data_IF_648204652423
#
_entry.id   IF_648204652423
#
_cell.length_a   1.000
_cell.length_b   1.000
_cell.length_c   1.000
_cell.angle_alpha   90.00
_cell.angle_beta   90.00
_cell.angle_gamma   90.00
#
_symmetry.space_group_name_H-M   'P 1'
#
loop_
_entity.id
_entity.type
_entity.pdbx_description
1 polymer ?
#
# COMPACT_ATOMS: atom_id res chain seq x y z
N UNK A 1 -3.99 -7.18 20.87
CA UNK A 1 -2.40 -7.44 20.33
C UNK A 1 -2.02 -7.44 19.26
N UNK A 2 -0.56 -6.49 18.76
CA UNK A 2 -0.27 -6.21 17.86
C UNK A 2 0.20 -7.51 16.89
N UNK A 3 -0.22 -7.16 15.41
CA UNK A 3 -0.02 -8.82 14.71
C UNK A 3 1.37 -8.06 13.54
N UNK A 4 1.88 -8.58 14.18
CA UNK A 4 3.40 -8.27 13.32
C UNK A 4 3.42 -8.90 11.53
N UNK A 5 2.28 -9.75 10.90
CA UNK A 5 2.26 -9.99 10.34
C UNK A 5 1.19 -9.49 8.72
N UNK A 6 0.70 -8.37 9.43
CA UNK A 6 -0.39 -7.37 8.42
C UNK A 6 1.00 -6.64 8.00
N UNK A 7 0.48 -6.91 6.91
CA UNK A 7 1.68 -5.79 5.80
C UNK A 7 1.27 -4.40 6.18
N UNK A 8 2.14 -3.38 6.55
CA UNK A 8 2.20 -2.14 6.34
C UNK A 8 2.66 -1.40 4.45
N UNK A 9 1.04 -1.00 4.35
CA UNK A 9 1.49 -0.80 3.08
C UNK A 9 1.85 0.50 2.49
N UNK A 10 1.55 1.13 3.56
CA UNK A 10 2.56 3.09 3.22
C UNK A 10 3.93 2.81 2.97
N UNK A 11 4.26 1.52 3.88
CA UNK A 11 6.06 1.17 4.11
C UNK A 11 6.40 -0.41 3.04
N UNK A 12 5.92 -0.13 2.25
CA UNK A 12 6.16 -0.92 1.28
C UNK A 12 6.29 -1.55 0.01
N UNK A 13 7.77 -2.04 -0.76
CA UNK A 13 8.25 -1.73 -1.63
C UNK A 13 8.04 -3.44 -2.70
N UNK A 14 7.99 -3.24 -3.73
CA UNK A 14 7.47 -4.45 -5.01
C UNK A 14 9.06 -4.82 -5.22
N UNK A 15 9.54 -6.10 -4.77
CA UNK A 15 10.33 -7.07 -5.72
C UNK A 15 10.31 -8.20 -6.82
N UNK A 16 10.74 -7.48 -7.70
CA UNK A 16 10.51 -8.09 -9.40
C UNK A 16 11.52 -9.16 -9.29
N UNK A 17 11.32 -9.90 -9.15
CA UNK A 17 12.31 -11.20 -8.94
C UNK A 17 12.88 -12.20 -10.36
N UNK A 18 14.19 -11.52 -10.71
CA UNK A 18 14.23 -12.36 -12.08
C UNK A 18 13.47 -12.57 -13.35
N UNK A 19 13.09 -11.58 -14.19
CA UNK A 19 11.74 -11.19 -14.56
C UNK A 19 13.09 -10.80 -16.28
N UNK A 20 13.82 -11.81 -16.75
CA UNK A 20 14.34 -11.28 -17.96
C UNK A 20 14.22 -12.06 -18.82
N UNK A 21 14.04 -11.51 -19.99
CA UNK A 21 14.09 -12.11 -21.32
C UNK A 21 14.15 -13.65 -21.19
N UNK A 22 15.71 -13.80 -21.12
CA UNK A 22 15.97 -15.59 -20.97
C UNK A 22 15.07 -16.21 -20.36
N UNK A 23 14.45 -16.12 -19.26
CA UNK A 23 13.40 -16.79 -18.42
C UNK A 23 12.34 -16.55 -18.39
N UNK A 24 12.08 -15.44 -19.83
CA UNK A 24 10.34 -15.52 -20.08
C UNK A 24 9.53 -16.34 -21.29
N UNK A 25 10.86 -15.85 -22.03
CA UNK A 25 10.33 -16.06 -23.74
C UNK A 25 11.93 -16.85 -24.13
N UNK A 26 12.86 -17.11 -23.64
CA UNK A 26 14.11 -16.68 -24.41
C UNK A 26 14.62 -18.74 -23.90
N UNK A 27 15.98 -19.13 -24.39
CA UNK A 27 16.47 -20.28 -24.37
C UNK A 27 15.98 -21.27 -23.05
N UNK A 28 15.90 -20.61 -21.99
CA UNK A 28 15.67 -21.21 -20.38
C UNK A 28 14.79 -20.20 -19.85
N UNK A 29 13.84 -20.39 -20.75
CA UNK A 29 12.17 -20.25 -20.53
C UNK A 29 11.55 -20.51 -19.52
N UNK A 30 11.38 -20.39 -18.27
CA UNK A 30 10.53 -21.27 -16.93
C UNK A 30 9.11 -21.02 -17.18
N UNK A 31 8.40 -22.23 -17.52
CA UNK A 31 7.16 -22.40 -17.84
C UNK A 31 6.76 -21.31 -16.29
N UNK A 32 5.42 -20.92 -17.21
CA UNK A 32 4.32 -19.90 -16.48
C UNK A 32 5.03 -18.46 -16.18
N UNK A 33 5.68 -17.97 -16.85
CA UNK A 33 6.55 -17.42 -16.02
C UNK A 33 6.10 -15.87 -17.56
N UNK A 34 6.03 -15.77 -18.72
CA UNK A 34 5.27 -15.31 -19.73
C UNK A 34 4.15 -15.25 -19.63
N UNK A 35 2.84 -15.95 -18.74
CA UNK A 35 1.47 -15.97 -18.46
C UNK A 35 1.51 -15.04 -17.33
N UNK A 36 2.59 -14.86 -16.41
CA UNK A 36 2.16 -14.32 -15.08
C UNK A 36 2.69 -12.62 -15.52
N UNK A 37 3.26 -12.21 -16.31
CA UNK A 37 3.42 -10.92 -17.01
C UNK A 37 2.57 -9.76 -16.74
N UNK A 38 1.06 -10.18 -17.19
CA UNK A 38 0.59 -9.10 -17.30
C UNK A 38 -0.31 -8.80 -15.71
N UNK A 39 -0.18 -9.49 -15.02
CA UNK A 39 -0.57 -9.15 -12.94
C UNK A 39 0.58 -8.92 -12.84
N UNK A 40 2.26 -8.83 -12.89
CA UNK A 40 3.24 -8.10 -12.65
C UNK A 40 3.35 -6.83 -12.85
N UNK A 41 2.93 -6.81 -14.20
CA UNK A 41 2.77 -5.10 -15.16
C UNK A 41 1.54 -4.24 -14.00
N UNK A 42 0.57 -4.68 -13.96
CA UNK A 42 -0.28 -3.82 -13.17
C UNK A 42 0.01 -4.31 -11.62
N UNK A 43 0.54 -4.35 -11.03
CA UNK A 43 1.17 -4.62 -9.88
C UNK A 43 2.30 -3.49 -10.03
N UNK A 44 3.21 -3.61 -10.96
CA UNK A 44 4.51 -2.39 -11.16
C UNK A 44 3.57 -0.98 -11.04
N UNK A 45 2.49 -1.08 -12.28
CA UNK A 45 2.48 0.20 -12.81
C UNK A 45 1.83 0.54 -11.60
N UNK A 46 0.89 -0.05 -10.56
CA UNK A 46 0.38 0.92 -9.30
C UNK A 46 1.13 1.41 -8.29
N UNK A 47 2.23 0.06 -8.26
CA UNK A 47 3.66 0.67 -7.00
C UNK A 47 3.93 1.92 -7.81
N UNK A 48 4.09 2.17 -8.95
CA UNK A 48 4.85 3.37 -9.94
C UNK A 48 3.79 4.82 -9.35
N UNK A 49 2.64 4.04 -10.08
CA UNK A 49 1.57 5.18 -9.60
C UNK A 49 1.92 6.11 -8.64
N UNK A 50 1.74 5.35 -7.25
CA UNK A 50 1.72 5.65 -5.91
C UNK A 50 3.40 6.09 -5.69
N UNK A 51 4.61 6.03 -6.64
CA UNK A 51 5.28 6.63 -5.90
C UNK A 51 6.15 5.29 -5.33
N UNK A 52 5.57 4.36 -4.88
CA UNK A 52 6.02 3.14 -4.01
C UNK A 52 7.48 2.54 -4.34
N UNK A 53 8.59 2.27 -3.58
CA UNK A 53 9.55 1.51 -4.08
C UNK A 53 9.84 0.58 -4.77
N UNK A 54 10.16 0.14 -6.14
CA UNK A 54 10.02 -0.83 -6.98
C UNK A 54 11.39 -0.90 -7.36
N UNK A 55 12.18 -2.69 -6.78
CA UNK A 55 13.14 -3.62 -7.34
C UNK A 55 13.23 -4.16 -8.14
N UNK A 56 13.68 -4.31 -9.60
CA UNK A 56 13.90 -4.90 -10.11
C UNK A 56 14.97 -5.63 -9.96
N UNK A 57 15.27 -6.84 -9.16
CA UNK A 57 16.12 -7.86 -9.51
C UNK A 57 16.63 -9.01 -10.25
N UNK A 58 17.91 -8.93 -10.76
CA UNK A 58 18.46 -9.51 -11.95
C UNK A 58 19.37 -10.24 -11.99
N UNK A 59 19.38 -11.01 -12.79
CA UNK A 59 21.00 -12.07 -13.44
C UNK A 59 21.51 -11.71 -13.87
N UNK A 60 23.02 -11.71 -13.81
CA UNK A 60 24.02 -11.22 -14.75
C UNK A 60 25.31 -12.49 -14.87
N UNK A 61 25.63 -13.36 -15.83
CA UNK A 61 26.17 -14.27 -16.02
C UNK A 61 27.01 -13.75 -16.70
N UNK A 62 28.41 -13.11 -16.84
CA UNK A 62 29.19 -12.98 -17.46
C UNK A 62 30.31 -15.08 -18.28
N UNK A 63 30.25 -14.70 -19.90
CA UNK A 63 30.78 -16.25 -20.02
C UNK A 63 32.26 -15.93 -19.63
N UNK A 64 32.26 -17.00 -18.89
CA UNK A 64 33.85 -17.23 -18.06
C UNK A 64 33.77 -17.46 -16.85
N UNK A 65 32.86 -16.70 -16.50
CA UNK A 65 33.38 -16.46 -15.10
C UNK A 65 32.82 -17.35 -14.17
N UNK A 66 33.22 -17.67 -12.48
CA UNK A 66 32.97 -18.26 -11.55
C UNK A 66 31.96 -18.15 -10.66
N UNK A 67 31.89 -16.97 -10.35
CA UNK A 67 30.80 -16.26 -9.48
C UNK A 67 29.45 -16.60 -9.82
N UNK A 68 29.04 -17.74 -10.13
CA UNK A 68 27.59 -17.73 -10.52
C UNK A 68 26.89 -19.14 -9.45
N UNK A 69 25.75 -19.57 -9.68
CA UNK A 69 25.08 -20.71 -8.80
C UNK A 69 25.86 -22.15 -9.39
N UNK A 70 26.11 -23.16 -8.49
CA UNK A 70 27.09 -24.08 -8.60
C UNK A 70 26.86 -24.72 -9.69
N UNK A 71 25.10 -24.92 -10.36
CA UNK A 71 24.67 -25.69 -11.54
C UNK A 71 24.74 -24.85 -12.54
N UNK A 72 24.78 -23.61 -12.47
CA UNK A 72 25.18 -23.11 -13.92
C UNK A 72 26.77 -23.13 -13.89
N UNK A 73 27.63 -23.22 -13.09
CA UNK A 73 28.91 -22.96 -13.17
C UNK A 73 29.67 -23.27 -14.19
N UNK A 74 29.80 -24.93 -14.43
CA UNK A 74 30.26 -25.22 -15.24
C UNK A 74 30.19 -24.69 -16.88
N UNK A 75 28.44 -24.34 -17.29
CA UNK A 75 28.23 -24.15 -18.27
C UNK A 75 28.39 -22.52 -18.91
N UNK A 76 28.64 -21.73 -17.01
CA UNK A 76 29.16 -20.19 -17.56
C UNK A 76 30.72 -19.94 -17.72
N UNK A 77 31.64 -21.05 -17.04
CA UNK A 77 32.75 -21.21 -17.24
C UNK A 77 33.07 -21.67 -18.68
N UNK A 78 32.54 -22.81 -19.07
CA UNK A 78 32.50 -23.13 -20.88
C UNK A 78 32.18 -22.00 -21.97
N UNK A 79 31.77 -20.97 -21.27
CA UNK A 79 31.37 -19.70 -22.32
C UNK A 79 29.48 -19.33 -22.81
N UNK A 80 28.24 -20.27 -21.40
CA UNK A 80 27.21 -19.88 -21.90
C UNK A 80 26.85 -18.72 -21.43
N UNK A 81 25.95 -18.16 -21.96
CA UNK A 81 25.32 -16.95 -23.00
C UNK A 81 24.03 -16.40 -22.08
N UNK A 82 23.52 -17.43 -21.09
CA UNK A 82 22.50 -17.30 -20.28
C UNK A 82 22.00 -15.81 -19.28
N UNK A 83 21.37 -15.04 -19.73
CA UNK A 83 21.85 -13.49 -19.07
C UNK A 83 23.03 -12.89 -19.04
N UNK A 84 23.34 -12.75 -19.96
CA UNK A 84 24.86 -12.75 -20.36
C UNK A 84 24.70 -10.95 -20.46
N UNK A 85 25.55 -9.84 -19.61
CA UNK A 85 25.59 -9.04 -19.57
C UNK A 85 25.03 -8.25 -21.29
N UNK A 86 24.68 -7.09 -20.97
CA UNK A 86 24.46 -6.42 -22.60
C UNK A 86 23.96 -7.50 -23.64
N UNK A 87 23.31 -8.57 -23.80
CA UNK A 87 22.58 -9.56 -24.35
C UNK A 87 20.84 -8.89 -24.54
N UNK A 88 20.34 -9.20 -25.32
CA UNK A 88 18.78 -8.90 -25.51
C UNK A 88 18.47 -10.12 -24.26
N UNK A 89 18.78 -11.35 -24.03
CA UNK A 89 18.52 -12.57 -23.30
C UNK A 89 18.68 -11.77 -21.46
N UNK A 90 19.55 -10.98 -21.01
CA UNK A 90 19.74 -10.32 -20.35
C UNK A 90 18.87 -9.05 -19.90
N UNK A 91 18.20 -8.76 -20.59
CA UNK A 91 17.18 -7.27 -20.63
C UNK A 91 15.30 -7.51 -19.69
N UNK A 92 15.22 -6.82 -19.17
CA UNK A 92 14.02 -6.74 -18.15
C UNK A 92 12.88 -6.66 -19.58
N UNK A 93 11.47 -6.98 -19.87
CA UNK A 93 10.57 -7.16 -20.44
C UNK A 93 10.21 -5.52 -20.18
N UNK A 94 10.05 -4.74 -21.68
CA UNK A 94 9.69 -3.57 -21.89
C UNK A 94 8.43 -2.70 -20.95
N UNK A 95 7.33 -3.98 -20.75
CA UNK A 95 6.13 -3.37 -20.07
C UNK A 95 6.57 -3.30 -18.58
N UNK A 96 7.53 -4.13 -18.09
CA UNK A 96 7.75 -3.48 -16.47
C UNK A 96 8.61 -2.20 -16.26
N UNK A 97 9.00 -1.25 -17.07
CA UNK A 97 10.22 -0.89 -17.40
C UNK A 97 9.32 1.12 -17.04
N UNK A 98 9.95 1.65 -17.08
CA UNK A 98 9.35 3.26 -16.58
C UNK A 98 9.74 3.54 -17.97
N UNK A 99 10.63 3.62 -18.77
CA UNK A 99 11.15 3.70 -19.93
C UNK A 99 12.58 2.56 -20.98
N UNK A 100 12.98 3.32 -21.38
CA UNK A 100 13.89 2.61 -22.60
C UNK A 100 15.20 2.82 -21.04
N UNK A 101 15.79 1.62 -20.40
CA UNK A 101 16.82 1.56 -19.78
C UNK A 101 18.38 0.72 -20.21
N UNK A 102 19.37 1.85 -19.83
CA UNK A 102 20.64 1.19 -20.24
C UNK A 102 21.45 0.44 -18.80
N UNK A 103 21.71 -0.75 -19.08
CA UNK A 103 21.60 -1.73 -17.99
C UNK A 103 23.29 -0.99 -17.70
N UNK A 104 23.85 -0.72 -16.37
CA UNK A 104 25.24 -0.56 -16.56
C UNK A 104 25.61 -1.67 -15.80
N UNK A 105 25.53 -2.66 -16.34
CA UNK A 105 26.46 -4.09 -15.88
C UNK A 105 27.56 -4.01 -14.94
N UNK A 106 28.21 -3.48 -15.32
CA UNK A 106 30.05 -3.22 -14.57
C UNK A 106 29.50 -2.92 -13.10
N UNK A 107 28.59 -1.77 -12.89
CA UNK A 107 28.16 -1.13 -11.69
C UNK A 107 27.46 -1.91 -10.78
N UNK A 108 26.73 -2.55 -11.34
CA UNK A 108 25.33 -3.46 -10.85
C UNK A 108 25.87 -4.81 -10.03
N UNK A 109 27.05 -5.40 -11.31
CA UNK A 109 27.91 -6.30 -10.73
C UNK A 109 28.85 -6.38 -9.29
N UNK A 110 29.20 -5.09 -9.88
CA UNK A 110 30.19 -4.59 -8.51
C UNK A 110 29.03 -4.32 -6.89
N UNK A 111 28.09 -4.53 -7.18
CA UNK A 111 26.83 -4.26 -6.08
C UNK A 111 26.40 -2.86 -6.18
N UNK A 112 26.25 -1.87 -7.35
CA UNK A 112 25.68 -0.33 -7.22
C UNK A 112 24.34 -0.93 -7.21
N UNK A 113 23.30 -0.14 -6.81
CA UNK A 113 21.90 0.13 -7.26
C UNK A 113 22.18 1.11 -8.45
N UNK A 114 20.95 1.07 -9.16
CA UNK A 114 20.62 1.76 -10.47
C UNK A 114 19.54 2.34 -10.42
N UNK A 115 19.49 3.35 -9.69
CA UNK A 115 17.99 4.00 -10.05
C UNK A 115 17.75 4.55 -11.69
N UNK A 116 16.72 3.76 -12.07
CA UNK A 116 15.97 4.12 -13.23
C UNK A 116 14.58 4.75 -13.30
N UNK A 117 14.21 5.40 -12.47
CA UNK A 117 12.94 5.99 -11.78
C UNK A 117 12.30 6.49 -10.37
N UNK A 118 12.08 7.79 -10.18
CA UNK A 118 11.73 8.23 -9.06
C UNK A 118 11.71 7.28 -7.44
N UNK A 119 11.48 5.99 -7.85
CA UNK A 119 11.70 5.00 -6.68
C UNK A 119 11.86 3.85 -7.08
N UNK A 120 12.49 3.76 -8.44
CA UNK A 120 12.41 2.89 -9.45
C UNK A 120 13.78 1.81 -9.79
N UNK A 121 14.48 0.70 -9.24
CA UNK A 121 15.99 0.31 -9.20
C UNK A 121 16.22 -0.88 -9.63
N UNK A 122 17.06 -1.31 -9.74
CA UNK A 122 17.84 -2.56 -10.35
C UNK A 122 18.63 -3.06 -9.71
N UNK A 123 18.98 -4.13 -9.14
CA UNK A 123 19.62 -4.61 -8.28
C UNK A 123 20.04 -5.89 -9.17
N UNK A 124 21.51 -6.58 -8.92
CA UNK A 124 22.36 -7.95 -9.20
C UNK A 124 22.58 -8.47 -7.89
N UNK A 125 21.82 -9.63 -8.60
CA UNK A 125 22.00 -10.96 -7.26
C UNK A 125 22.49 -12.49 -8.10
N UNK A 126 23.42 -12.63 -7.14
CA UNK A 126 24.74 -13.65 -7.87
C UNK A 126 24.32 -15.17 -7.16
N UNK A 127 23.37 -15.07 -6.43
CA UNK A 127 22.45 -16.04 -6.04
C UNK A 127 21.26 -16.04 -6.34
N UNK A 128 20.49 -17.16 -5.64
CA UNK A 128 19.06 -17.65 -4.87
C UNK A 128 17.92 -16.21 -5.28
N UNK A 129 18.08 -15.82 -3.53
CA UNK A 129 17.59 -14.48 -2.78
C UNK A 129 18.16 -13.32 -3.10
N UNK A 130 17.37 -12.50 -3.25
CA UNK A 130 17.70 -10.99 -3.52
C UNK A 130 18.39 -10.16 -2.16
N UNK A 131 18.74 -10.78 -1.06
CA UNK A 131 19.02 -10.35 -0.29
C UNK A 131 20.69 -11.21 -0.10
N UNK A 132 20.96 -12.14 -0.49
CA UNK A 132 22.26 -12.51 -0.16
C UNK A 132 23.28 -12.06 -1.15
N UNK A 133 23.92 -11.33 -0.66
CA UNK A 133 25.37 -10.47 -1.29
C UNK A 133 24.89 -9.37 -2.13
N UNK A 134 23.91 -8.62 -1.88
CA UNK A 134 22.98 -7.62 -2.81
C UNK A 134 23.50 -6.58 -1.74
N UNK A 135 22.78 -5.25 -2.21
CA UNK A 135 22.35 -3.77 -1.15
C UNK A 135 21.63 -3.98 -1.11
N UNK A 136 20.15 -4.92 -1.25
CA UNK A 136 18.66 -4.73 -1.43
C UNK A 136 18.46 -4.25 0.34
N UNK A 137 18.64 -4.94 1.16
CA UNK A 137 18.37 -4.73 2.46
C UNK A 137 18.71 -2.97 3.06
N UNK A 138 19.77 -2.70 2.65
CA UNK A 138 20.13 -1.10 3.07
C UNK A 138 19.58 -0.54 2.13
N UNK A 139 19.31 -0.65 0.77
CA UNK A 139 18.26 0.06 0.01
C UNK A 139 16.77 0.36 0.39
N UNK A 140 16.43 -1.13 1.13
CA UNK A 140 14.97 -1.20 1.66
C UNK A 140 14.58 0.08 2.70
N UNK A 141 15.75 -0.21 3.76
CA UNK A 141 15.97 0.75 4.94
C UNK A 141 15.99 2.01 4.68
N UNK A 142 17.12 2.42 3.40
CA UNK A 142 16.82 4.31 3.02
C UNK A 142 15.73 4.44 2.18
N UNK A 143 14.93 3.37 2.37
CA UNK A 143 13.30 4.01 1.68
C UNK A 143 12.38 3.55 2.95
N UNK A 144 12.62 3.03 4.12
CA UNK A 144 12.02 3.12 5.30
C UNK A 144 10.96 2.00 5.30
N UNK A 145 11.44 0.96 4.44
CA UNK A 145 10.19 -0.05 4.15
C UNK A 145 10.40 -1.27 5.37
N UNK A 146 9.20 -1.69 5.64
CA UNK A 146 8.86 -3.17 6.38
C UNK A 146 8.06 -3.46 5.62
N UNK A 147 7.46 -3.92 4.83
CA UNK A 147 6.76 -4.84 3.80
C UNK A 147 7.93 -5.11 2.67
N UNK A 148 7.64 -6.63 2.16
CA UNK A 148 8.47 -6.79 0.97
C UNK A 148 7.22 -7.71 0.42
N UNK A 149 6.90 -7.23 -0.95
CA UNK A 149 6.13 -7.38 -1.83
C UNK A 149 6.67 -8.54 -3.28
N UNK A 150 6.33 -9.54 -2.76
CA UNK A 150 7.77 -10.18 -4.12
C UNK A 150 6.48 -10.88 -4.86
N UNK A 151 7.11 -10.94 -6.30
CA UNK A 151 6.82 -11.32 -7.39
C UNK A 151 7.47 -11.23 -8.56
N UNK A 152 7.77 -12.65 -9.94
CA UNK A 152 8.44 -12.68 -10.72
C UNK A 152 8.66 -13.94 -10.72
N UNK A 153 9.77 -14.47 -11.03
CA UNK A 153 10.45 -15.99 -11.83
C UNK A 153 11.42 -16.66 -10.83
N UNK A 154 11.51 -17.94 -10.45
CA UNK A 154 10.15 -19.04 -10.56
C UNK A 154 10.40 -19.38 -8.64
N UNK A 155 8.53 -19.46 -8.09
CA UNK A 155 8.46 -19.80 -6.59
C UNK A 155 9.16 -20.88 -5.83
N UNK A 156 10.04 -22.62 -6.55
CA UNK A 156 10.88 -22.74 -5.62
C UNK A 156 11.90 -22.44 -5.71
N UNK A 157 12.74 -21.27 -6.15
CA UNK A 157 13.78 -20.74 -6.55
C UNK A 157 14.27 -19.64 -5.61
N UNK A 158 13.87 -18.55 -6.32
CA UNK A 158 14.46 -17.15 -6.15
C UNK A 158 13.33 -16.28 -5.07
N UNK A 159 11.85 -16.23 -5.60
CA UNK A 159 10.96 -15.51 -4.85
C UNK A 159 10.76 -16.34 -3.47
N UNK A 160 10.91 -17.68 -3.59
CA UNK A 160 11.45 -18.44 -2.17
C UNK A 160 12.22 -18.24 -1.02
N UNK A 161 13.37 -18.17 -1.77
CA UNK A 161 14.58 -17.59 -0.95
C UNK A 161 14.93 -16.29 -0.42
N UNK A 162 14.49 -15.74 -1.47
CA UNK A 162 14.13 -14.10 -1.12
C UNK A 162 12.96 -14.06 0.37
N UNK A 163 11.83 -14.73 0.57
CA UNK A 163 10.53 -14.35 0.72
C UNK A 163 11.56 -15.17 2.27
N UNK A 164 11.93 -16.07 2.32
CA UNK A 164 12.74 -16.61 3.86
C UNK A 164 13.35 -16.09 4.06
N UNK A 165 14.47 -15.16 3.64
CA UNK A 165 15.54 -14.02 3.79
C UNK A 165 15.16 -12.94 4.35
N UNK A 166 13.66 -12.32 3.56
CA UNK A 166 12.90 -11.23 3.96
C UNK A 166 12.23 -11.16 5.53
N UNK A 167 11.75 -12.63 5.85
CA UNK A 167 10.84 -12.81 7.14
C UNK A 167 12.45 -12.90 8.26
N UNK A 168 13.73 -13.49 8.13
CA UNK A 168 14.49 -13.22 8.70
C UNK A 168 15.41 -12.09 9.20
N UNK A 169 14.59 -11.10 8.46
CA UNK A 169 15.19 -9.75 8.05
C UNK A 169 14.02 -8.78 8.87
N UNK A 170 13.05 -9.03 9.64
CA UNK A 170 12.06 -8.58 10.01
C UNK A 170 11.09 -7.63 9.43
N UNK A 171 11.28 -8.49 7.96
CA UNK A 171 10.00 -7.42 6.70
C UNK A 171 8.75 -8.58 7.39
N UNK A 172 7.50 -7.51 6.77
CA UNK A 172 6.29 -8.64 6.73
C UNK A 172 6.44 -8.48 5.53
N UNK A 173 6.09 -9.97 4.83
CA UNK A 173 6.31 -10.69 3.83
C UNK A 173 4.99 -10.92 3.27
N UNK A 174 4.87 -10.36 1.34
CA UNK A 174 3.59 -10.89 0.65
C UNK A 174 4.23 -11.49 -0.53
N UNK A 175 3.42 -12.41 -0.75
CA UNK A 175 3.91 -13.21 -2.25
C UNK A 175 2.71 -12.71 -2.91
N UNK A 176 2.96 -12.39 -4.68
CA UNK A 176 1.45 -12.20 -5.22
C UNK A 176 1.64 -13.31 -6.22
N UNK A 177 0.76 -13.75 -5.92
CA UNK A 177 0.63 -15.83 -6.17
C UNK A 177 0.23 -16.05 -7.44
N UNK A 178 -0.75 -15.01 -8.57
CA UNK A 178 -1.05 -15.10 -9.91
C UNK A 178 0.23 -13.98 -10.90
N UNK A 179 1.18 -13.20 -9.85
CA UNK A 179 2.17 -12.34 -10.55
C UNK A 179 3.09 -13.58 -10.59
N UNK A 180 3.82 -14.51 -9.64
CA UNK A 180 4.51 -15.63 -9.43
C UNK A 180 4.87 -16.65 -10.38
N UNK A 181 5.66 -17.31 -11.12
CA UNK A 181 5.39 -18.32 -12.01
C UNK A 181 5.73 -19.39 -10.78
N UNK A 182 5.21 -21.03 -11.50
CA UNK A 182 5.58 -21.91 -10.65
C UNK A 182 4.93 -21.64 -9.15
N UNK A 183 3.71 -21.38 -8.75
CA UNK A 183 2.95 -21.29 -7.87
C UNK A 183 1.90 -22.75 -7.69
N UNK A 184 1.74 -24.05 -6.40
CA UNK A 184 1.49 -24.61 -6.15
C UNK A 184 1.11 -24.79 -5.34
N UNK A 185 -0.22 -25.41 -4.69
CA UNK A 185 -0.91 -25.26 -3.61
C UNK A 185 0.28 -25.67 -2.03
N UNK A 186 1.49 -26.68 -2.22
CA UNK A 186 1.95 -27.00 -1.73
C UNK A 186 3.19 -26.75 -1.32
N UNK A 187 3.40 -25.49 -2.52
CA UNK A 187 4.54 -24.70 -2.23
C UNK A 187 4.22 -23.58 -1.92
N UNK A 188 2.90 -22.76 -1.54
CA UNK A 188 2.29 -21.77 -1.10
C UNK A 188 2.15 -22.26 0.12
N UNK A 189 1.44 -23.31 0.92
CA UNK A 189 1.49 -23.69 2.28
C UNK A 189 2.75 -24.38 2.74
N UNK A 190 3.89 -24.31 2.15
CA UNK A 190 5.25 -23.83 2.99
C UNK A 190 5.35 -22.13 3.16
N UNK A 191 5.30 -21.04 2.54
CA UNK A 191 5.22 -19.91 2.67
C UNK A 191 4.20 -19.42 4.16
N UNK A 192 2.81 -20.20 3.80
CA UNK A 192 2.04 -19.67 4.92
C UNK A 192 2.23 -20.16 6.17
N UNK A 193 3.32 -21.21 6.11
CA UNK A 193 3.88 -21.53 7.53
C UNK A 193 4.78 -20.62 8.10
N UNK A 194 5.41 -19.62 6.86
CA UNK A 194 6.64 -19.06 7.83
C UNK A 194 5.82 -17.62 7.97
N UNK A 195 4.58 -17.57 8.02
CA UNK A 195 4.07 -16.29 8.05
C UNK A 195 3.66 -15.21 6.77
N UNK A 196 4.31 -15.62 5.95
CA UNK A 196 3.97 -14.60 4.49
C UNK A 196 2.66 -14.70 3.91
N UNK A 197 2.23 -13.38 3.70
CA UNK A 197 0.77 -13.49 3.10
C UNK A 197 0.54 -13.39 1.98
N UNK A 198 -0.49 -14.58 1.37
CA UNK A 198 -0.54 -15.30 0.04
C UNK A 198 -1.42 -14.15 -0.74
N UNK A 199 -1.48 -13.10 -1.58
CA UNK A 199 -2.31 -11.55 -2.31
C UNK A 199 -2.17 -12.51 -3.72
N UNK A 200 -3.30 -11.93 -4.24
CA UNK A 200 -3.28 -11.83 -5.89
C UNK A 200 -2.95 -10.51 -6.23
N UNK A 201 -2.60 -10.03 -6.94
CA UNK A 201 -2.43 -9.08 -7.85
C UNK A 201 -3.22 -8.15 -7.53
N UNK A 202 -4.83 -8.24 -8.18
CA UNK A 202 -5.90 -7.32 -7.66
C UNK A 202 -6.23 -6.71 -6.11
N UNK A 203 -5.32 -7.84 -5.38
CA UNK A 203 -5.43 -7.69 -3.94
C UNK A 203 -4.65 -6.59 -2.95
N UNK A 204 -3.47 -7.06 -3.60
CA UNK A 204 -2.12 -5.95 -3.54
C UNK A 204 -2.86 -4.54 -4.34
N UNK A 205 -2.96 -4.34 -5.41
CA UNK A 205 -3.42 -3.36 -5.99
C UNK A 205 -4.38 -2.62 -5.00
N UNK A 206 -5.21 -3.14 -4.84
CA UNK A 206 -6.59 -2.86 -4.20
C UNK A 206 -5.98 -2.16 -2.66
N UNK A 207 -5.06 -3.18 -2.14
CA UNK A 207 -4.54 -2.57 -0.91
C UNK A 207 -3.86 -1.65 -0.71
N UNK A 208 -2.62 -0.93 -1.80
CA UNK A 208 -2.12 -0.19 -1.45
C UNK A 208 -2.95 1.24 -1.70
N UNK A 209 -3.64 1.03 -2.69
CA UNK A 209 -4.31 2.01 -3.35
C UNK A 209 -5.46 2.67 -2.03
N UNK A 210 -5.59 2.02 -1.46
CA UNK A 210 -6.51 1.99 -0.52
C UNK A 210 -6.01 2.70 0.46
N UNK A 211 -4.67 2.14 1.04
CA UNK A 211 -3.64 2.65 1.96
C UNK A 211 -3.79 4.29 1.72
N UNK A 212 -3.04 4.28 0.51
CA UNK A 212 -2.70 5.87 0.02
C UNK A 212 -3.66 6.77 -0.04
N UNK A 213 -4.98 5.89 0.06
CA UNK A 213 -6.41 7.10 -0.16
C UNK A 213 -6.65 7.63 1.41
N UNK A 214 -6.79 6.62 2.02
CA UNK A 214 -6.59 6.73 3.92
C UNK A 214 -5.00 7.76 4.13
N UNK A 215 -4.35 7.30 3.96
CA UNK A 215 -2.70 8.16 4.60
C UNK A 215 -2.89 9.21 3.68
N UNK A 216 -3.71 9.84 2.43
CA UNK A 216 -3.67 11.38 2.35
C UNK A 216 -5.22 12.26 2.90
N UNK A 217 -6.34 11.45 3.43
CA UNK A 217 -6.96 12.23 4.24
C UNK A 217 -6.64 12.32 5.65
N UNK A 218 -5.48 11.15 6.27
CA UNK A 218 -5.12 11.35 7.42
C UNK A 218 -3.81 12.47 7.37
N UNK A 219 -3.54 12.69 6.56
CA UNK A 219 -2.13 13.89 6.42
C UNK A 219 -2.82 14.74 6.18
N UNK A 220 -3.84 15.16 5.48
CA UNK A 220 -4.68 16.63 5.55
C UNK A 220 -5.39 16.70 7.08
N UNK A 221 -5.98 15.62 7.64
CA UNK A 221 -6.18 15.86 9.31
C UNK A 221 -5.92 16.61 9.93
N UNK A 222 -4.31 15.66 9.89
CA UNK A 222 -3.20 15.63 10.85
C UNK A 222 -2.72 17.31 10.85
N UNK A 223 -2.55 17.66 9.54
CA UNK A 223 -1.91 18.97 8.79
C UNK A 223 -2.38 20.18 9.59
N UNK A 224 -4.26 19.52 9.98
CA UNK A 224 -4.80 20.82 10.74
C UNK A 224 -4.68 20.44 12.05
N UNK A 225 -4.53 19.39 12.84
CA UNK A 225 -4.88 18.94 14.43
C UNK A 225 -2.98 19.46 14.92
N UNK A 226 -2.03 19.52 14.06
CA UNK A 226 -0.73 20.29 14.25
C UNK A 226 -0.54 21.74 14.24
N UNK A 227 -1.63 22.49 14.10
CA UNK A 227 -1.96 23.87 14.43
C UNK A 227 -3.02 24.38 15.14
N UNK A 228 -3.90 23.40 15.87
CA UNK A 228 -4.20 23.34 17.21
C UNK A 228 -3.54 24.24 18.26
N UNK A 229 -4.13 25.16 18.96
CA UNK A 229 -3.77 25.95 19.95
C UNK A 229 -4.04 24.54 21.22
N UNK A 230 -3.49 25.68 22.24
CA UNK A 230 -3.68 24.68 23.71
C UNK A 230 -5.53 24.67 24.54
N UNK A 231 -5.96 26.15 23.92
CA UNK A 231 -7.57 25.85 24.29
C UNK A 231 -8.16 25.36 23.00
N UNK A 232 -8.91 24.35 23.62
CA UNK A 232 -9.62 23.12 22.61
C UNK A 232 -10.97 23.74 22.61
N UNK A 233 -11.76 24.21 23.62
CA UNK A 233 -12.83 24.91 24.13
C UNK A 233 -13.63 25.71 23.24
N UNK A 234 -12.89 26.05 22.13
CA UNK A 234 -13.56 27.05 21.03
C UNK A 234 -14.31 26.68 20.08
N UNK A 235 -15.03 27.02 19.04
CA UNK A 235 -16.01 26.99 18.08
C UNK A 235 -15.25 26.38 16.86
N UNK A 236 -15.76 25.10 16.47
CA UNK A 236 -15.04 24.08 15.39
C UNK A 236 -16.12 25.01 14.14
N UNK A 237 -15.82 24.20 12.75
CA UNK A 237 -16.67 24.57 11.73
C UNK A 237 -17.73 23.91 11.97
N UNK A 238 -18.05 22.74 12.65
CA UNK A 238 -19.00 21.90 12.52
C UNK A 238 -20.46 21.71 13.47
N UNK A 239 -21.01 22.62 13.06
CA UNK A 239 -22.40 23.56 13.92
C UNK A 239 -21.93 23.83 15.16
N UNK A 240 -22.61 22.94 16.34
CA UNK A 240 -22.80 23.46 17.23
C UNK A 240 -21.39 23.15 18.53
N UNK A 241 -20.22 22.17 17.49
CA UNK A 241 -19.17 21.99 18.32
C UNK A 241 -17.84 22.30 18.47
N UNK A 242 -17.48 22.34 19.44
CA UNK A 242 -16.24 22.91 19.40
C UNK A 242 -15.14 22.29 19.10
N UNK A 243 -13.82 23.01 18.80
CA UNK A 243 -13.23 21.86 18.16
C UNK A 243 -12.35 20.49 19.06
N UNK A 244 -12.72 20.86 20.62
CA UNK A 244 -12.56 19.63 21.29
C UNK A 244 -13.44 18.36 20.80
N UNK A 245 -14.83 19.10 20.79
CA UNK A 245 -15.93 17.64 20.17
C UNK A 245 -15.56 17.04 18.92
N UNK A 246 -14.88 17.62 18.43
CA UNK A 246 -14.79 17.69 17.05
C UNK A 246 -13.54 16.27 16.88
N UNK A 247 -12.56 17.17 17.35
CA UNK A 247 -11.37 15.93 17.25
C UNK A 247 -11.93 14.76 18.28
N UNK A 248 -12.50 14.43 19.37
CA UNK A 248 -12.96 13.36 19.79
C UNK A 248 -13.92 13.12 18.68
N UNK A 249 -14.60 13.38 18.59
CA UNK A 249 -15.39 12.70 17.13
C UNK A 249 -15.16 11.99 16.31
N UNK A 250 -13.62 12.56 15.67
CA UNK A 250 -12.73 11.79 14.68
C UNK A 250 -11.95 10.78 15.32
N UNK A 251 -11.31 10.83 16.49
CA UNK A 251 -10.33 9.87 17.02
C UNK A 251 -11.09 8.52 17.46
N UNK A 252 -12.59 9.18 18.12
CA UNK A 252 -13.51 7.97 17.94
C UNK A 252 -14.19 7.15 17.07
N UNK A 253 -13.55 8.05 15.87
CA UNK A 253 -14.51 7.20 14.80
C UNK A 253 -13.69 5.86 13.82
N UNK A 254 -12.42 6.04 14.63
CA UNK A 254 -11.54 4.87 13.77
C UNK A 254 -11.91 3.55 15.37
N UNK A 255 -12.13 4.36 16.02
CA UNK A 255 -12.43 3.63 17.71
C UNK A 255 -13.57 2.75 17.24
N UNK A 256 -14.61 2.95 17.39
CA UNK A 256 -15.94 2.74 16.80
C UNK A 256 -15.97 1.94 15.08
N UNK A 257 -14.85 1.94 14.16
CA UNK A 257 -15.05 1.19 12.79
C UNK A 257 -14.25 -0.24 13.28
N UNK A 258 -12.77 0.23 14.15
CA UNK A 258 -12.39 -1.20 14.70
C UNK A 258 -13.63 -1.81 15.50
N UNK A 259 -14.25 -1.65 16.07
CA UNK A 259 -15.41 -2.28 16.98
C UNK A 259 -16.14 -3.34 15.49
N UNK A 260 -16.94 -2.10 14.59
CA UNK A 260 -17.44 -3.17 13.96
C UNK A 260 -16.90 -3.83 12.63
N UNK A 261 -15.55 -3.87 12.40
CA UNK A 261 -14.99 -4.56 11.53
C UNK A 261 -14.48 -5.68 12.41
N UNK A 262 -14.30 -5.79 13.67
CA UNK A 262 -13.73 -6.91 14.87
C UNK A 262 -14.82 -7.71 15.01
N UNK A 263 -16.66 -7.61 14.86
CA UNK A 263 -17.65 -8.03 14.66
C UNK A 263 -18.58 -7.85 15.40
N UNK A 264 -18.29 -5.99 16.23
CA UNK A 264 -19.54 -5.76 16.84
C UNK A 264 -20.01 -5.19 16.04
N UNK A 265 -21.45 -4.27 17.00
CA UNK A 265 -23.01 -3.60 16.94
C UNK A 265 -23.01 -2.18 16.55
N UNK A 266 -23.99 -1.89 16.15
CA UNK A 266 -24.02 -0.33 16.25
C UNK A 266 -24.85 -0.07 17.73
N UNK A 267 -25.14 -1.21 18.72
CA UNK A 267 -25.43 -0.79 19.96
C UNK A 267 -24.48 -0.77 20.46
N UNK A 268 -22.75 -1.46 20.37
CA UNK A 268 -21.30 -1.41 20.61
C UNK A 268 -20.67 -0.03 20.50
N UNK A 269 -20.73 0.12 19.30
CA UNK A 269 -20.12 1.79 19.03
C UNK A 269 -21.15 2.62 19.95
N UNK A 270 -22.42 2.86 19.88
CA UNK A 270 -23.71 3.36 20.59
C UNK A 270 -22.96 3.98 21.95
N UNK A 271 -22.37 2.75 22.72
CA UNK A 271 -22.13 2.93 23.97
C UNK A 271 -20.87 3.74 24.34
N UNK A 272 -19.85 3.89 23.11
CA UNK A 272 -18.82 4.62 23.31
C UNK A 272 -18.69 5.75 23.12
N UNK A 273 -19.93 6.31 22.64
CA UNK A 273 -20.29 8.05 22.50
C UNK A 273 -20.20 9.20 23.03
N UNK A 274 -19.86 9.26 24.32
CA UNK A 274 -20.10 9.76 25.41
C UNK A 274 -18.43 9.37 25.93
N UNK A 275 -17.57 8.92 25.43
CA UNK A 275 -16.07 8.89 26.11
C UNK A 275 -15.28 9.64 25.66
N UNK A 276 -14.07 10.10 26.34
CA UNK A 276 -12.89 10.74 26.01
C UNK A 276 -11.53 10.11 25.16
N UNK A 277 -11.41 10.05 24.06
CA UNK A 277 -10.92 8.96 23.47
C UNK A 277 -9.56 10.04 22.82
N UNK A 278 -9.44 11.40 23.17
CA UNK A 278 -8.42 12.86 23.22
C UNK A 278 -7.73 12.22 24.31
N UNK A 279 -8.09 12.22 25.39
CA UNK A 279 -7.19 12.95 26.77
C UNK A 279 -6.28 13.68 26.85
N UNK A 280 -5.51 13.87 27.09
CA UNK A 280 -4.39 15.02 26.79
C UNK A 280 -3.76 15.38 25.64
N UNK A 281 -3.32 14.17 24.70
CA UNK A 281 -2.83 14.15 23.76
C UNK A 281 -3.12 13.75 22.32
N UNK A 282 -3.79 15.02 21.80
CA UNK A 282 -4.86 14.38 20.64
C UNK A 282 -4.11 13.96 19.56
N UNK A 283 -3.11 14.05 18.96
CA UNK A 283 -2.76 13.60 17.82
C UNK A 283 -2.14 12.13 18.11
N UNK A 284 -1.30 12.08 19.24
CA UNK A 284 -0.91 10.75 19.90
C UNK A 284 -2.30 9.43 20.00
N UNK A 285 -3.41 9.98 20.44
CA UNK A 285 -4.60 9.17 20.64
C UNK A 285 -5.04 9.02 19.15
N UNK A 286 -5.04 10.16 18.32
CA UNK A 286 -5.52 9.29 16.71
C UNK A 286 -4.60 8.56 16.11
N UNK A 287 -3.40 8.71 16.26
CA UNK A 287 -2.61 7.85 15.60
C UNK A 287 -2.73 6.35 15.79
N UNK A 288 -2.79 6.00 17.56
CA UNK A 288 -2.97 5.08 17.79
C UNK A 288 -4.38 4.11 17.41
N UNK A 289 -5.37 4.98 17.66
CA UNK A 289 -6.85 4.61 17.25
C UNK A 289 -7.00 4.12 15.42
N UNK A 290 -6.41 5.22 15.12
CA UNK A 290 -5.77 5.11 12.98
C UNK A 290 -5.16 3.76 13.17
N UNK A 291 -4.42 3.51 13.55
CA UNK A 291 -3.07 2.24 13.74
C UNK A 291 -3.97 0.84 14.03
N UNK A 292 -5.00 0.75 15.12
CA UNK A 292 -5.72 -0.30 15.74
C UNK A 292 -7.02 -0.36 14.39
N UNK A 293 -7.46 0.78 13.61
CA UNK A 293 -8.19 0.27 12.71
C UNK A 293 -7.54 0.12 11.55
N UNK A 294 -6.88 0.18 11.05
CA UNK A 294 -5.35 -0.28 9.70
C UNK A 294 -5.39 -1.65 10.30
N UNK A 295 -5.32 -2.56 11.23
CA UNK A 295 -4.62 -3.79 11.60
C UNK A 295 -5.94 -4.45 11.45
N UNK A 296 -7.14 -4.08 11.83
CA UNK A 296 -8.36 -4.35 12.03
C UNK A 296 -9.11 -4.89 10.45
N UNK A 297 -8.91 -3.58 10.08
CA UNK A 297 -9.35 -3.71 8.06
C UNK A 297 -8.63 -4.77 7.65
N UNK A 298 -7.47 -5.27 7.78
CA UNK A 298 -6.61 -6.10 7.08
C UNK A 298 -6.57 -7.52 7.30
N UNK A 299 -7.57 -7.58 8.83
CA UNK A 299 -8.13 -9.04 9.28
C UNK A 299 -9.00 -9.03 8.75
N UNK A 300 -9.74 -8.17 8.29
CA UNK A 300 -11.30 -8.20 8.39
C UNK A 300 -11.63 -8.80 6.79
N UNK A 301 -12.78 -9.50 6.47
CA UNK A 301 -13.13 -9.42 5.09
C UNK A 301 -14.29 -8.33 4.94
N UNK A 302 -13.10 -7.62 3.97
CA UNK A 302 -14.17 -6.68 3.78
C UNK A 302 -15.40 -6.00 2.39
N UNK A 303 -15.83 -7.30 2.58
CA UNK A 303 -16.99 -7.94 1.38
C UNK A 303 -18.17 -8.03 2.42
N UNK A 304 -17.72 -8.59 3.82
CA UNK A 304 -18.93 -8.82 4.95
C UNK A 304 -19.75 -7.58 5.61
N UNK A 305 -21.02 -7.50 5.55
CA UNK A 305 -21.77 -6.50 6.10
C UNK A 305 -20.80 -6.51 7.27
N UNK A 306 -21.15 -5.18 7.83
CA UNK A 306 -21.56 -4.72 9.30
C UNK A 306 -22.69 -3.79 9.96
N UNK A 307 -22.61 -4.00 11.20
CA UNK A 307 -24.26 -3.31 11.80
C UNK A 307 -23.86 -1.69 11.71
N UNK A 308 -23.85 -0.97 11.01
CA UNK A 308 -23.48 0.11 11.36
C UNK A 308 -25.01 0.96 11.73
N UNK A 309 -25.09 2.24 12.25
CA UNK A 309 -25.69 3.36 12.55
C UNK A 309 -26.49 3.63 11.34
N UNK A 310 -26.26 3.75 10.07
CA UNK A 310 -26.72 4.36 9.21
C UNK A 310 -27.14 3.16 8.10
N UNK A 311 -27.69 1.51 8.54
CA UNK A 311 -27.55 0.72 8.24
C UNK A 311 -26.61 0.30 7.77
N UNK A 312 -26.76 -1.48 7.35
CA UNK A 312 -26.11 -2.74 6.91
C UNK A 312 -25.01 -1.70 6.04
N UNK A 313 -23.56 -1.72 5.89
CA UNK A 313 -22.70 -1.44 5.37
C UNK A 313 -21.77 -2.64 5.14
N UNK A 314 -21.21 -2.78 3.97
CA UNK A 314 -19.49 -3.50 3.47
C UNK A 314 -18.94 -2.61 4.52
N UNK A 315 -17.50 -3.64 4.93
CA UNK A 315 -16.09 -3.32 5.88
C UNK A 315 -15.73 -1.99 4.59
N UNK A 316 -15.89 -2.64 3.24
CA UNK A 316 -15.63 -1.48 2.16
C UNK A 316 -16.01 0.04 2.41
N UNK A 317 -17.28 0.13 2.22
CA UNK A 317 -17.85 1.39 2.76
C UNK A 317 -17.86 1.76 4.00
N UNK A 318 -17.71 1.11 5.00
CA UNK A 318 -17.05 1.66 5.76
C UNK A 318 -15.56 2.34 6.31
N UNK A 319 -14.72 1.71 5.54
CA UNK A 319 -13.02 2.41 5.46
C UNK A 319 -13.57 3.75 3.88
N UNK A 320 -14.18 3.52 3.49
CA UNK A 320 -14.96 5.11 2.56
C UNK A 320 -15.38 5.95 3.38
N UNK A 321 -16.17 5.16 3.86
CA UNK A 321 -16.85 6.00 5.45
C UNK A 321 -15.57 6.89 6.15
N UNK A 322 -14.52 6.35 6.57
CA UNK A 322 -13.47 7.00 7.64
C UNK A 322 -12.62 7.91 6.61
N UNK A 323 -12.35 7.54 5.32
CA UNK A 323 -11.59 8.83 4.34
C UNK A 323 -12.63 9.53 4.06
N UNK A 324 -14.05 9.74 4.16
CA UNK A 324 -14.70 10.54 3.60
C UNK A 324 -14.96 11.46 5.45
N UNK A 325 -14.95 11.00 6.35
CA UNK A 325 -15.09 11.51 7.60
C UNK A 325 -13.48 12.05 8.16
N UNK A 326 -12.57 11.82 7.66
CA UNK A 326 -11.44 12.58 7.97
C UNK A 326 -11.30 13.85 6.76
N UNK A 327 -11.60 13.77 5.67
CA UNK A 327 -11.55 14.51 4.48
C UNK A 327 -12.55 15.40 4.66
N UNK A 328 -13.47 15.58 5.47
CA UNK A 328 -15.40 17.09 5.33
C UNK A 328 -14.82 17.61 6.49
N UNK A 329 -13.94 16.66 8.00
CA UNK A 329 -14.04 17.05 9.13
C UNK A 329 -12.29 18.07 9.20
N UNK A 330 -11.46 18.11 8.68
CA UNK A 330 -10.41 18.24 7.93
C UNK A 330 -10.73 19.94 7.48
N UNK A 331 -11.71 20.18 6.81
CA UNK A 331 -12.66 21.28 6.36
C UNK A 331 -13.17 22.11 7.69
N UNK A 332 -13.90 21.70 8.62
CA UNK A 332 -14.41 22.05 9.47
C UNK A 332 -12.91 22.18 10.39
N UNK A 333 -12.22 21.27 11.04
CA UNK A 333 -11.27 22.16 11.68
C UNK A 333 -10.41 23.35 10.83
N UNK A 334 -10.38 23.59 9.31
CA UNK A 334 -10.08 24.27 9.09
C UNK A 334 -10.43 25.84 8.90
N UNK A 335 -11.68 25.77 9.21
CA UNK A 335 -12.62 26.90 8.85
C UNK A 335 -12.05 27.52 10.79
N UNK A 336 -11.79 26.43 11.51
CA UNK A 336 -11.50 26.82 13.15
C UNK A 336 -10.78 27.72 13.28
N UNK A 337 -9.49 27.63 12.58
CA UNK A 337 -8.36 28.02 12.25
C UNK A 337 -8.30 28.89 11.55
N UNK A 338 -9.23 29.86 10.83
CA UNK A 338 -8.87 30.30 9.67
C UNK A 338 -7.90 29.90 8.71
N UNK A 339 -7.64 28.84 8.30
CA UNK A 339 -7.01 28.44 7.44
C UNK A 339 -7.61 27.92 6.15
N UNK A 340 -6.09 28.08 4.90
CA UNK A 340 -6.97 27.32 3.69
C UNK A 340 -7.37 25.86 3.97
N UNK A 341 -8.24 25.37 3.21
CA UNK A 341 -8.93 23.90 2.99
C UNK A 341 -8.06 23.68 1.87
N UNK A 342 -7.16 22.71 1.60
CA UNK A 342 -6.63 22.57 -0.10
C UNK A 342 -6.97 21.24 0.12
N UNK A 343 -7.37 20.28 -0.24
CA UNK A 343 -7.19 18.64 -0.34
C UNK A 343 -6.90 18.41 -1.76
N UNK A 344 -6.26 17.59 -1.43
CA UNK A 344 -5.52 16.48 -3.20
C UNK A 344 -6.83 16.47 -4.14
N UNK A 345 -6.29 17.24 -5.13
CA UNK A 345 -7.74 16.43 -6.34
C UNK A 345 -8.55 15.26 -6.34
N UNK A 346 -7.56 14.07 -6.37
CA UNK A 346 -7.86 12.76 -6.33
C UNK A 346 -8.72 12.26 -4.85
N UNK A 347 -8.20 12.89 -3.88
CA UNK A 347 -9.06 12.73 -2.48
C UNK A 347 -10.23 12.86 -2.73
N UNK A 348 -10.34 14.13 -3.15
CA UNK A 348 -11.81 14.66 -3.51
C UNK A 348 -12.75 14.09 -4.06
N UNK A 349 -12.42 13.46 -5.45
CA UNK A 349 -12.77 12.81 -6.24
C UNK A 349 -13.31 11.76 -6.18
N UNK A 350 -12.71 11.03 -5.52
CA UNK A 350 -12.36 9.90 -4.84
C UNK A 350 -13.58 9.71 -3.86
N UNK A 351 -13.88 10.67 -2.65
CA UNK A 351 -15.08 10.66 -1.90
C UNK A 351 -16.62 11.29 -2.82
N UNK A 352 -16.07 11.74 -3.41
CA UNK A 352 -17.59 11.89 -4.49
C UNK A 352 -17.74 10.78 -4.95
N UNK A 353 -16.59 10.46 -5.56
CA UNK A 353 -17.61 8.99 -6.79
C UNK A 353 -17.82 7.88 -5.92
N UNK A 354 -17.00 7.61 -4.07
CA UNK A 354 -17.19 6.52 -3.86
C UNK A 354 -18.03 6.31 -2.28
N UNK A 355 -18.38 7.81 -2.07
CA UNK A 355 -19.20 7.74 -0.87
C UNK A 355 -20.60 8.63 -1.13
N UNK A 356 -20.83 8.56 -2.73
CA UNK A 356 -22.03 9.51 -3.02
C UNK A 356 -23.57 8.99 -2.43
N UNK A 357 -23.84 7.80 -2.37
CA UNK A 357 -24.48 6.89 -1.72
C UNK A 357 -24.61 6.78 -0.08
N UNK A 358 -23.43 7.00 0.67
CA UNK A 358 -23.47 6.98 2.20
C UNK A 358 -23.82 8.46 2.39
N UNK A 359 -23.29 9.59 1.60
CA UNK A 359 -23.70 10.67 1.99
C UNK A 359 -24.81 11.10 1.80
N UNK A 360 -25.93 10.51 1.07
CA UNK A 360 -27.25 10.58 0.58
C UNK A 360 -28.02 9.88 1.77
N UNK A 361 -27.37 8.82 2.13
CA UNK A 361 -28.05 7.72 3.54
C UNK A 361 -27.74 8.52 4.97
N UNK A 362 -26.55 9.17 5.08
CA UNK A 362 -26.28 10.13 6.44
C UNK A 362 -27.26 11.58 6.11
N UNK A 363 -27.55 11.78 4.83
CA UNK A 363 -28.09 13.45 4.79
C UNK A 363 -29.30 13.06 5.33
N UNK A 364 -30.47 11.74 4.79
CA UNK A 364 -31.62 11.15 4.92
C UNK A 364 -31.87 11.51 6.55
N UNK A 365 -30.46 10.71 7.16
CA UNK A 365 -30.59 10.30 8.65
C UNK A 365 -30.65 11.79 9.58
N UNK A 366 -30.08 13.01 9.07
CA UNK A 366 -30.28 14.00 9.14
C UNK A 366 -28.31 14.38 9.68
N UNK A 367 -27.46 13.36 9.63
CA UNK A 367 -25.99 13.75 9.76
C UNK A 367 -25.33 14.80 8.61
N UNK A 368 -25.51 14.96 7.94
CA UNK A 368 -25.15 15.57 7.04
C UNK A 368 -26.08 17.08 6.41
N UNK A 369 -25.52 18.00 5.87
CA UNK A 369 -27.00 19.06 5.78
C UNK A 369 -27.33 18.99 4.54
N UNK A 370 -28.17 19.74 3.98
CA UNK A 370 -29.21 19.42 2.59
C UNK A 370 -27.63 20.11 1.09
N UNK A 371 -27.73 19.51 0.55
CA UNK A 371 -27.21 19.28 -0.87
C UNK A 371 -27.22 21.39 -1.53
N UNK A 372 -26.04 21.32 -1.38
CA UNK A 372 -26.31 23.14 -2.22
C UNK A 372 -25.21 23.28 -3.50
N UNK A 373 -25.64 24.54 -4.21
CA UNK A 373 -25.10 24.57 -5.39
C UNK A 373 -23.52 25.04 -5.48
N UNK A 374 -22.68 24.42 -6.04
CA UNK A 374 -21.15 24.31 -5.88
C UNK A 374 -20.71 25.82 -6.43
N UNK A 375 -19.52 25.99 -5.70
CA UNK A 375 -18.74 27.70 -6.34
C UNK A 375 -18.33 27.49 -7.66
N UNK A 376 -18.07 25.64 -7.77
CA UNK A 376 -17.51 25.79 -9.21
C UNK A 376 -16.84 24.28 -10.01
N UNK A 377 -16.77 24.07 -10.87
CA UNK A 377 -16.68 22.59 -11.28
C UNK A 377 -15.22 21.58 -10.86
N UNK A 378 -14.83 22.93 -10.14
CA UNK A 378 -13.21 21.73 -9.18
C UNK A 378 -14.34 20.76 -8.11
N UNK A 379 -13.31 19.63 -8.00
CA UNK A 379 -13.79 18.50 -7.31
C UNK A 379 -14.06 18.82 -5.75
N UNK A 380 -13.17 19.59 -4.85
CA UNK A 380 -13.14 20.48 -4.09
C UNK A 380 -14.85 21.06 -3.45
N UNK A 381 -15.03 22.27 -4.33
CA UNK A 381 -16.33 22.83 -4.18
C UNK A 381 -17.34 21.47 -4.26
N UNK A 382 -17.24 20.47 -5.34
CA UNK A 382 -18.17 19.88 -5.43
C UNK A 382 -18.40 19.58 -4.27
N UNK A 383 -18.08 18.50 -3.64
CA UNK A 383 -17.47 17.79 -2.48
C UNK A 383 -17.98 18.98 -1.52
N UNK A 384 -17.92 19.99 -1.07
CA UNK A 384 -18.31 20.68 -0.21
C UNK A 384 -19.65 20.95 -0.41
N UNK A 385 -20.34 20.89 -1.47
CA UNK A 385 -21.73 21.44 -1.87
C UNK A 385 -22.26 20.18 -2.12
N UNK A 386 -21.95 19.19 -2.45
CA UNK A 386 -22.54 17.84 -1.98
C UNK A 386 -22.56 17.46 -0.59
N UNK A 387 -21.58 17.42 0.45
CA UNK A 387 -21.55 17.44 1.67
C UNK A 387 -22.35 18.58 2.56
N UNK A 388 -23.12 19.89 2.16
CA UNK A 388 -23.65 20.66 2.46
C UNK A 388 -22.85 21.73 3.43
N UNK A 389 -21.78 21.53 2.77
CA UNK A 389 -20.40 22.64 3.77
C UNK A 389 -20.00 23.76 3.09
N UNK A 390 -21.03 24.58 2.73
CA UNK A 390 -20.67 26.03 1.78
C UNK A 390 -21.30 27.04 2.93
#
# INVERSE_FOLDING_TARGET
MVDYLVPDWANAALAVIDVQRDFVDGPAAVSGTLEVIPAIAATVAEFRRLGRPIVHVVRSYRPGDSDVDLLRRVAVEAGDVLVAPGTAGAAIPRELLPGPVDLDWDSLRFGAVQEIGAAEFVVFKPRWSAFFRTPLDSLLGDHDVTTVVVAGCNLPNCPRATLFDASELDYRTVLVSDATSQTTPERLSDLERIGVQLRTADQVIGAVARDDLLGSAESLWVSGLTQLADDLDVPSGCGDWTVRDLVNHVAGGASRYRILLDGGTSADTAATRDLDFIGGDAIGAFWEHEHQLRESAERADLAEPVDHRAGELSGWELMNLRVMELTLHSKDLADALGAAWEPPVELAEQVLRDCADVIDRMRALGHIGEERTPASQAPTDRLLAFAGRI
#
